data_IF_909835919323
#
_entry.id   IF_909835919323
#
_cell.length_a   1.000
_cell.length_b   1.000
_cell.length_c   1.000
_cell.angle_alpha   90.00
_cell.angle_beta   90.00
_cell.angle_gamma   90.00
#
_symmetry.space_group_name_H-M   'P 1'
#
loop_
_entity.id
_entity.type
_entity.pdbx_description
1 polymer ?
#
# COMPACT_ATOMS: atom_id res chain seq x y z
N UNK A 1 -1.30 -18.98 25.98
CA UNK A 1 -0.99 -17.28 25.36
C UNK A 1 -2.23 -17.38 24.14
N UNK A 2 -2.62 -16.48 23.43
CA UNK A 2 -3.43 -16.78 22.54
C UNK A 2 -2.09 -17.03 21.17
N UNK A 3 -2.06 -17.98 20.15
CA UNK A 3 -1.51 -18.06 19.11
C UNK A 3 -1.53 -17.25 17.78
N UNK A 4 -1.47 -15.55 17.78
CA UNK A 4 -2.16 -14.97 16.82
C UNK A 4 -0.30 -14.72 15.96
N UNK A 5 -0.76 -14.39 15.06
CA UNK A 5 0.20 -13.59 13.94
C UNK A 5 0.74 -12.91 13.98
N UNK A 6 2.15 -12.64 14.10
CA UNK A 6 2.41 -11.72 13.88
C UNK A 6 3.28 -10.65 12.56
N UNK A 7 3.36 -9.10 12.72
CA UNK A 7 4.04 -8.35 11.34
C UNK A 7 5.42 -8.42 11.32
N UNK A 8 6.08 -8.39 10.36
CA UNK A 8 7.01 -8.46 10.37
C UNK A 8 7.27 -7.42 9.01
N UNK A 9 7.97 -5.96 9.48
CA UNK A 9 8.45 -5.16 8.33
C UNK A 9 9.32 -5.56 7.19
N UNK A 10 8.78 -5.30 5.89
CA UNK A 10 9.11 -5.31 5.10
C UNK A 10 10.08 -4.40 4.09
N UNK A 11 9.05 -4.07 3.04
CA UNK A 11 9.46 -2.45 2.73
C UNK A 11 8.26 -1.71 2.51
N UNK A 12 9.07 -0.38 2.14
CA UNK A 12 7.86 0.53 1.26
C UNK A 12 8.43 1.12 0.25
N UNK A 13 6.62 1.63 -0.31
CA UNK A 13 5.89 1.87 -1.36
C UNK A 13 5.31 3.23 -1.65
N UNK A 14 5.96 3.24 -2.61
CA UNK A 14 4.97 5.10 -3.58
C UNK A 14 4.84 4.48 -4.44
N UNK A 15 3.31 5.43 -5.42
CA UNK A 15 2.86 4.89 -5.97
C UNK A 15 2.62 4.58 -7.21
N UNK A 16 2.26 3.38 -7.49
CA UNK A 16 2.51 2.45 -8.40
C UNK A 16 2.46 2.69 -9.98
N UNK A 17 1.85 3.75 -9.98
CA UNK A 17 1.89 4.73 -11.40
C UNK A 17 3.49 5.25 -11.96
N UNK A 18 4.17 5.21 -10.72
CA UNK A 18 5.66 6.15 -11.01
C UNK A 18 6.66 6.36 -10.00
N UNK A 19 5.97 5.70 -9.05
CA UNK A 19 6.94 5.73 -7.67
C UNK A 19 7.69 4.10 -7.69
N UNK A 20 8.05 3.77 -6.28
CA UNK A 20 9.18 2.65 -6.47
C UNK A 20 8.76 2.02 -4.99
N UNK A 21 9.47 1.13 -4.61
CA UNK A 21 9.19 -0.07 -3.71
C UNK A 21 11.16 -0.55 -3.38
N UNK A 22 11.15 -0.20 -1.84
CA UNK A 22 12.39 -0.69 -1.64
C UNK A 22 11.96 -0.77 -0.30
N UNK A 23 12.94 -1.66 0.35
CA UNK A 23 13.37 -2.89 1.18
C UNK A 23 13.59 -2.67 2.63
N UNK A 24 13.49 -2.99 3.45
CA UNK A 24 13.76 -2.65 4.88
C UNK A 24 15.02 -3.20 5.45
N UNK A 25 15.84 -2.60 5.69
CA UNK A 25 17.48 -3.69 5.73
C UNK A 25 17.34 -4.82 6.11
N UNK A 26 16.71 -5.24 7.13
CA UNK A 26 16.38 -6.66 7.48
C UNK A 26 15.66 -7.43 6.87
N UNK A 27 14.78 -6.89 5.81
CA UNK A 27 14.34 -8.00 4.64
C UNK A 27 14.69 -8.27 3.88
N UNK A 28 14.43 -10.36 3.44
CA UNK A 28 15.39 -10.42 2.27
C UNK A 28 14.34 -11.60 1.53
N UNK A 29 14.32 -11.59 0.39
CA UNK A 29 15.26 -11.08 -0.69
C UNK A 29 14.97 -9.20 -0.55
N UNK A 30 15.82 -8.37 -0.77
CA UNK A 30 16.65 -7.37 -0.34
C UNK A 30 15.23 -6.87 -2.22
N UNK A 31 14.73 -5.62 -1.79
CA UNK A 31 13.30 -5.14 -2.93
C UNK A 31 13.87 -3.51 -2.98
N UNK A 32 14.63 -3.30 -4.27
CA UNK A 32 14.61 -1.84 -4.82
C UNK A 32 14.33 -2.06 -5.99
N UNK A 33 13.87 -0.89 -6.78
CA UNK A 33 12.81 -1.18 -7.69
C UNK A 33 11.53 0.45 -8.15
N UNK A 34 11.44 0.55 -9.77
CA UNK A 34 10.66 1.61 -10.02
C UNK A 34 9.45 0.78 -10.44
N UNK A 35 8.21 0.97 -10.45
CA UNK A 35 6.72 1.21 -11.00
C UNK A 35 6.97 1.65 -12.78
N UNK A 36 7.47 0.48 -13.22
CA UNK A 36 7.39 0.98 -14.86
C UNK A 36 6.03 1.09 -15.25
N UNK A 37 5.30 1.18 -16.30
CA UNK A 37 4.54 0.88 -17.48
C UNK A 37 2.86 1.52 -16.35
N UNK A 38 1.84 1.21 -16.73
CA UNK A 38 0.45 1.64 -16.35
C UNK A 38 -0.11 0.65 -15.54
N UNK A 39 0.14 1.20 -14.38
CA UNK A 39 -1.44 0.21 -13.84
C UNK A 39 -2.78 0.24 -13.53
N UNK A 40 -3.36 -0.16 -12.91
CA UNK A 40 -4.95 -0.16 -13.11
C UNK A 40 -5.31 0.71 -11.16
N UNK A 41 -5.96 1.56 -11.21
CA UNK A 41 -6.32 1.85 -9.67
C UNK A 41 -7.93 2.02 -9.42
N UNK A 42 -8.26 0.88 -9.04
CA UNK A 42 -9.76 0.96 -9.27
C UNK A 42 -10.39 1.70 -7.58
N UNK A 43 -11.48 2.41 -7.77
CA UNK A 43 -11.60 3.13 -6.03
C UNK A 43 -13.19 2.96 -6.17
N UNK A 44 -13.86 2.62 -5.14
CA UNK A 44 -15.03 3.04 -4.93
C UNK A 44 -15.12 3.24 -3.29
N UNK A 45 -16.18 4.45 -3.38
CA UNK A 45 -16.94 5.06 -2.08
C UNK A 45 -17.96 3.80 -1.63
N UNK A 46 -18.02 3.53 -0.93
CA UNK A 46 -18.90 3.14 0.24
C UNK A 46 -20.29 3.91 -0.16
N UNK A 47 -21.27 3.50 0.04
CA UNK A 47 -22.95 4.17 0.10
C UNK A 47 -22.92 5.04 1.04
N UNK A 48 -22.48 4.48 2.34
CA UNK A 48 -22.33 5.62 3.28
C UNK A 48 -21.63 6.57 3.36
N UNK A 49 -20.42 6.51 2.43
CA UNK A 49 -19.49 7.41 2.54
C UNK A 49 -18.41 7.45 3.36
N UNK A 50 -18.37 6.52 4.26
CA UNK A 50 -17.32 6.36 5.21
C UNK A 50 -16.08 5.78 5.00
N UNK A 51 -16.02 4.60 3.72
CA UNK A 51 -14.94 4.01 3.51
C UNK A 51 -14.85 4.35 1.66
N UNK A 52 -13.82 4.07 1.53
CA UNK A 52 -13.26 3.85 0.17
C UNK A 52 -12.71 2.49 -0.04
N UNK A 53 -12.97 1.76 -1.15
CA UNK A 53 -12.55 0.48 -1.39
C UNK A 53 -11.50 0.52 -2.75
N UNK A 54 -10.13 -0.19 -2.27
CA UNK A 54 -9.25 0.13 -3.04
C UNK A 54 -9.00 -1.62 -3.77
N UNK A 55 -8.99 -1.34 -5.02
CA UNK A 55 -8.40 -2.55 -5.82
C UNK A 55 -7.45 -2.08 -6.79
N UNK A 56 -6.08 -2.29 -7.10
CA UNK A 56 -5.18 -2.06 -7.85
C UNK A 56 -4.09 -3.17 -8.24
N UNK A 57 -3.62 -2.87 -9.57
CA UNK A 57 -2.98 -3.51 -10.08
C UNK A 57 -1.53 -3.00 -10.97
N UNK A 58 -0.22 -3.76 -10.71
CA UNK A 58 0.84 -3.12 -11.28
C UNK A 58 1.73 -3.90 -12.23
N UNK A 59 2.64 -3.35 -12.47
CA UNK A 59 3.35 -4.22 -13.75
C UNK A 59 4.57 -5.30 -13.06
N UNK A 60 5.22 -5.33 -12.45
CA UNK A 60 5.54 -6.75 -11.38
C UNK A 60 3.58 -6.51 -11.06
N UNK A 61 3.49 -8.27 -10.75
CA UNK A 61 2.12 -7.98 -10.43
C UNK A 61 1.72 -8.06 -9.19
N UNK A 62 2.12 -7.15 -8.64
CA UNK A 62 1.67 -6.47 -7.60
C UNK A 62 0.08 -6.01 -7.49
N UNK A 63 -0.69 -7.08 -6.87
CA UNK A 63 -2.17 -6.61 -7.42
C UNK A 63 -2.41 -5.81 -5.37
N UNK A 64 -3.09 -5.19 -4.77
CA UNK A 64 -3.50 -4.76 -4.02
C UNK A 64 -4.90 -4.92 -3.68
N UNK A 65 -5.43 -5.02 -2.48
CA UNK A 65 -7.28 -4.42 -2.50
C UNK A 65 -6.94 -3.93 -0.63
N UNK A 66 -7.90 -3.09 -0.74
CA UNK A 66 -7.74 -2.36 0.58
C UNK A 66 -8.67 -1.50 0.83
N UNK A 67 -8.48 -0.54 1.77
CA UNK A 67 -9.64 -0.14 2.96
C UNK A 67 -9.31 1.48 3.41
N UNK A 68 -9.80 2.43 2.83
CA UNK A 68 -9.61 3.47 3.43
C UNK A 68 -10.90 4.19 4.18
N UNK A 69 -10.51 4.67 5.29
CA UNK A 69 -11.67 5.79 6.04
C UNK A 69 -11.21 6.99 5.58
N UNK A 70 -12.85 7.30 5.37
CA UNK A 70 -13.04 8.57 5.06
C UNK A 70 -13.18 9.64 6.12
N UNK A 71 -11.31 9.84 6.36
CA UNK A 71 -11.68 11.07 7.38
C UNK A 71 -11.77 12.69 6.65
N UNK A 72 -11.86 13.19 8.00
CA UNK A 72 -11.72 14.77 7.30
C UNK A 72 -10.70 15.27 6.23
N UNK A 73 -9.51 14.64 6.77
CA UNK A 73 -8.25 14.85 6.14
C UNK A 73 -8.52 14.15 4.57
N UNK A 74 -8.39 12.84 4.87
CA UNK A 74 -9.16 11.87 3.24
C UNK A 74 -9.92 12.97 1.94
N UNK A 75 -11.39 13.52 3.12
CA UNK A 75 -12.40 13.85 2.62
C UNK A 75 -11.82 15.53 2.00
N UNK A 76 -10.95 16.19 2.70
CA UNK A 76 -10.57 17.30 1.96
C UNK A 76 -9.42 17.51 0.92
N UNK A 77 -8.69 16.27 0.68
CA UNK A 77 -7.42 15.84 -0.12
C UNK A 77 -8.89 15.41 -1.28
N UNK A 78 -8.93 14.47 -1.27
CA UNK A 78 -10.20 13.94 -2.52
C UNK A 78 -11.12 15.24 -3.18
N UNK A 79 -11.58 16.75 -1.88
CA UNK A 79 -12.32 17.19 -2.89
C UNK A 79 -11.40 18.14 -3.34
N UNK A 80 -10.42 18.69 -3.03
CA UNK A 80 -8.85 19.38 -3.74
C UNK A 80 -9.23 20.75 -2.61
N UNK A 81 -10.17 20.36 -1.19
CA UNK A 81 -10.18 21.60 -0.51
C UNK A 81 -8.57 21.89 0.64
N UNK A 82 -7.84 20.76 0.52
CA UNK A 82 -6.70 20.79 1.08
C UNK A 82 -5.21 21.47 0.66
N UNK A 83 -4.76 22.25 1.14
CA UNK A 83 -3.52 23.12 0.53
C UNK A 83 -2.20 22.21 0.37
N UNK A 84 -2.23 21.39 1.46
CA UNK A 84 -0.80 20.72 1.87
C UNK A 84 -1.33 19.74 3.06
N UNK A 85 -1.15 18.61 3.27
CA UNK A 85 -1.82 17.29 4.35
C UNK A 85 -1.11 16.31 3.90
N UNK A 86 0.07 15.83 5.27
CA UNK A 86 0.38 14.42 5.48
C UNK A 86 -0.78 13.79 6.38
N UNK A 87 -0.97 12.71 6.11
CA UNK A 87 -2.38 11.90 6.91
C UNK A 87 -1.04 11.35 7.60
N UNK A 88 -1.92 10.95 8.75
CA UNK A 88 -1.41 9.98 9.63
C UNK A 88 -1.51 8.66 9.29
N UNK A 89 -0.50 7.81 9.28
CA UNK A 89 -0.99 6.38 8.90
C UNK A 89 -2.04 5.34 10.18
N UNK A 90 -2.90 4.46 9.88
CA UNK A 90 -3.87 4.14 10.37
C UNK A 90 -5.21 3.81 10.10
N UNK A 91 -5.51 4.49 8.91
CA UNK A 91 -7.05 4.86 7.95
C UNK A 91 -6.58 4.17 6.79
N UNK A 92 -5.80 3.59 6.43
CA UNK A 92 -6.17 3.07 4.96
C UNK A 92 -4.42 1.82 5.48
N UNK A 93 -5.54 0.59 4.98
CA UNK A 93 -4.93 -0.83 4.92
C UNK A 93 -5.46 -1.61 3.83
N UNK A 94 -4.36 -2.29 3.35
CA UNK A 94 -3.87 -3.16 1.88
C UNK A 94 -3.82 -4.37 2.26
N UNK A 95 -4.23 -5.23 1.40
CA UNK A 95 -3.72 -6.68 1.96
C UNK A 95 -3.54 -6.89 -0.07
N UNK A 96 -1.59 -7.36 -0.04
CA UNK A 96 -0.93 -7.29 -1.28
C UNK A 96 -1.03 -8.81 -1.48
N UNK A 97 -0.74 -9.14 -2.85
CA UNK A 97 -0.52 -10.12 -3.71
C UNK A 97 0.35 -10.24 -4.58
N UNK A 98 1.57 -10.96 -4.52
CA UNK A 98 2.73 -10.57 -6.00
C UNK A 98 2.87 -12.04 -6.85
N UNK A 99 3.60 -11.46 -8.44
CA UNK A 99 3.52 -12.86 -9.37
C UNK A 99 5.10 -11.60 -9.75
N UNK A 100 5.79 -12.61 -9.72
CA UNK A 100 7.21 -12.06 -9.75
C UNK A 100 8.09 -13.08 -10.84
N UNK A 101 7.46 -14.40 -11.23
CA UNK A 101 8.24 -15.19 -12.39
C UNK A 101 9.48 -15.34 -12.33
N UNK A 102 10.42 -14.94 -10.95
CA UNK A 102 11.46 -15.38 -10.85
C UNK A 102 11.79 -15.96 -10.10
N UNK A 103 12.81 -16.46 -9.73
CA UNK A 103 13.51 -17.24 -8.59
C UNK A 103 13.80 -16.38 -7.39
N UNK A 104 14.45 -15.48 -7.83
CA UNK A 104 15.14 -14.54 -7.00
C UNK A 104 14.04 -14.31 -5.83
N UNK A 105 12.61 -13.78 -6.58
CA UNK A 105 11.44 -13.09 -5.88
C UNK A 105 9.94 -14.50 -5.44
N UNK A 106 10.70 -15.61 -5.50
CA UNK A 106 9.60 -16.28 -5.42
C UNK A 106 8.92 -16.83 -4.34
N UNK A 107 9.43 -16.15 -3.24
CA UNK A 107 9.14 -16.44 -1.93
C UNK A 107 8.41 -14.79 -1.69
N UNK A 108 8.04 -13.99 -2.41
CA UNK A 108 6.78 -12.82 -2.14
C UNK A 108 5.62 -13.62 -2.95
N UNK A 109 5.77 -14.67 -3.70
CA UNK A 109 4.28 -14.67 -4.26
C UNK A 109 3.64 -15.44 -2.76
N UNK A 110 4.41 -16.46 -2.23
CA UNK A 110 3.83 -17.33 -1.03
C UNK A 110 3.32 -16.07 0.27
N UNK A 111 4.23 -15.44 0.44
CA UNK A 111 3.96 -14.23 1.77
C UNK A 111 2.31 -13.78 1.69
N UNK A 112 1.97 -13.71 2.69
CA UNK A 112 0.66 -12.77 3.69
C UNK A 112 1.28 -11.29 3.44
N UNK A 113 1.03 -10.75 3.33
CA UNK A 113 1.28 -9.00 3.05
C UNK A 113 0.18 -8.14 3.45
N UNK A 114 0.25 -7.19 3.89
CA UNK A 114 -0.44 -6.21 5.44
C UNK A 114 0.14 -4.58 4.69
N UNK A 115 -0.21 -3.54 4.14
CA UNK A 115 0.08 -2.43 4.29
C UNK A 115 -0.44 -1.61 5.43
N UNK A 116 -0.16 -0.73 5.85
CA UNK A 116 -0.70 0.81 6.46
C UNK A 116 -0.29 1.67 5.70
N UNK A 117 -1.45 2.39 4.86
CA UNK A 117 -1.08 3.70 4.30
C UNK A 117 -1.17 4.57 4.80
N UNK A 118 -0.39 5.69 4.19
CA UNK A 118 -1.47 7.33 4.48
C UNK A 118 -1.23 8.28 2.89
N UNK A 119 -1.75 9.59 3.29
CA UNK A 119 -1.66 10.26 2.58
C UNK A 119 -0.47 11.44 2.41
N UNK A 120 0.28 12.02 1.45
CA UNK A 120 1.11 12.83 0.94
C UNK A 120 0.71 13.75 0.08
N UNK A 121 -0.33 14.72 0.20
CA UNK A 121 -0.83 16.00 -0.54
C UNK A 121 -0.20 17.53 -0.61
N UNK A 122 0.48 17.81 -2.05
CA UNK A 122 0.58 19.32 -2.10
C UNK A 122 -0.26 19.54 -2.70
N UNK A 123 -0.94 20.53 -2.99
CA UNK A 123 -1.78 21.42 -4.09
C UNK A 123 -0.99 21.60 -5.17
N UNK A 124 -2.13 21.27 -5.79
CA UNK A 124 -1.93 21.31 -7.67
C UNK A 124 -0.55 19.95 -8.04
N UNK A 125 -0.51 19.11 -7.29
CA UNK A 125 0.09 17.93 -6.89
C UNK A 125 -0.58 16.60 -7.32
N UNK A 126 -0.61 15.96 -7.50
CA UNK A 126 -1.37 14.26 -7.50
C UNK A 126 -1.13 13.70 -6.30
N UNK A 127 -2.37 13.70 -5.08
CA UNK A 127 -1.92 12.35 -4.11
C UNK A 127 -1.32 11.56 -4.34
N UNK A 128 -0.35 11.45 -3.27
CA UNK A 128 0.58 10.34 -3.20
C UNK A 128 0.54 9.71 -1.76
N UNK A 129 0.10 8.02 -2.28
CA UNK A 129 -0.22 6.89 -1.38
C UNK A 129 1.26 6.51 -0.57
N UNK A 130 1.69 6.62 0.30
CA UNK A 130 2.91 5.62 0.71
C UNK A 130 2.67 4.42 1.41
N UNK A 131 3.10 3.70 1.26
CA UNK A 131 2.30 2.54 2.30
C UNK A 131 4.10 1.83 2.88
N UNK A 132 3.68 1.39 4.25
CA UNK A 132 4.23 0.68 4.71
C UNK A 132 3.69 -1.35 5.01
N UNK A 133 4.67 -1.95 3.93
CA UNK A 133 4.14 -3.25 4.09
C UNK A 133 4.89 -4.01 5.33
N UNK A 134 4.47 -4.92 5.81
CA UNK A 134 4.88 -6.23 6.11
C UNK A 134 4.27 -7.37 6.07
N UNK A 135 4.98 -8.75 6.33
CA UNK A 135 4.65 -9.76 6.07
C UNK A 135 4.09 -10.41 7.73
N UNK A 136 3.25 -11.21 7.36
CA UNK A 136 2.29 -11.71 8.49
C UNK A 136 3.18 -13.05 8.56
N UNK A 137 3.44 -13.56 10.24
CA UNK A 137 4.46 -14.63 10.40
C UNK A 137 3.58 -14.78 11.29
N UNK A 138 3.70 -16.00 11.99
CA UNK A 138 3.66 -16.69 13.28
C UNK A 138 5.18 -16.95 13.77
N UNK A 139 5.30 -15.88 14.87
CA UNK A 139 6.45 -16.70 16.05
C UNK A 139 5.86 -17.19 16.72
N UNK A 140 7.02 -18.62 16.47
CA UNK A 140 6.61 -20.34 17.21
C UNK A 140 7.49 -19.91 18.65
#
# INVERSE_FOLDING_TARGET
MAHFPSLEPAFTMQPMISGNIESESTFSPALSGEFVGQGNDYIHVDPDGEHLRLDAHGTIYLNYTGIVDMTPAVEAIMSGESESTVTSFGNSFIHLTFETGGEKYASLETGVWVGGGHFIYEKGEAPIVEYKVSKVTFKV
#
